data_IF_655488711577
#
_entry.id   IF_655488711577
#
_cell.length_a   1.000
_cell.length_b   1.000
_cell.length_c   1.000
_cell.angle_alpha   90.00
_cell.angle_beta   90.00
_cell.angle_gamma   90.00
#
_symmetry.space_group_name_H-M   'P 1'
#
loop_
_entity.id
_entity.type
_entity.pdbx_description
1 polymer ?
#
# COMPACT_ATOMS: atom_id res chain seq x y z
N UNK A 1 8.22 1.30 -52.22
CA UNK A 1 8.57 0.40 -51.54
C UNK A 1 9.89 0.91 -50.45
N UNK A 2 10.93 1.92 -50.85
CA UNK A 2 11.77 2.62 -49.93
C UNK A 2 10.79 3.51 -48.72
N UNK A 3 10.23 4.54 -49.45
CA UNK A 3 9.24 5.14 -48.35
C UNK A 3 8.33 5.12 -47.39
N UNK A 4 7.79 3.45 -47.66
CA UNK A 4 6.97 2.72 -46.95
C UNK A 4 8.40 2.21 -45.74
N UNK A 5 9.40 1.62 -45.94
CA UNK A 5 10.34 1.10 -45.02
C UNK A 5 10.69 2.37 -44.38
N UNK A 6 10.95 3.25 -44.41
CA UNK A 6 11.36 4.43 -43.91
C UNK A 6 10.42 4.73 -42.86
N UNK A 7 8.88 5.12 -43.31
CA UNK A 7 7.96 5.34 -42.59
C UNK A 7 7.79 4.46 -41.26
N UNK A 8 7.82 3.02 -41.53
CA UNK A 8 7.24 1.53 -40.31
C UNK A 8 8.88 2.53 -39.58
N UNK A 9 10.36 2.38 -40.08
CA UNK A 9 11.17 2.65 -38.92
C UNK A 9 10.85 3.83 -38.07
N UNK A 10 10.32 4.41 -38.76
CA UNK A 10 10.11 5.38 -37.62
C UNK A 10 9.18 5.83 -37.02
N UNK A 11 8.46 5.34 -37.06
CA UNK A 11 7.00 5.06 -36.12
C UNK A 11 7.56 3.65 -35.15
N UNK A 12 8.15 2.85 -35.69
CA UNK A 12 8.95 1.79 -34.43
C UNK A 12 9.91 2.35 -33.34
N UNK A 13 10.57 3.06 -33.89
CA UNK A 13 11.58 4.31 -33.24
C UNK A 13 10.77 4.65 -32.07
N UNK A 14 9.29 5.57 -32.59
CA UNK A 14 8.85 6.69 -32.18
C UNK A 14 7.79 5.96 -31.01
N UNK A 15 7.70 4.48 -31.12
CA UNK A 15 6.88 3.55 -30.21
C UNK A 15 8.23 3.07 -29.08
N UNK A 16 9.33 3.03 -29.55
CA UNK A 16 10.26 2.45 -28.49
C UNK A 16 10.87 3.61 -27.58
N UNK A 17 11.18 5.16 -27.80
CA UNK A 17 11.40 6.17 -27.02
C UNK A 17 10.21 6.08 -26.49
N UNK A 18 9.04 6.50 -27.37
CA UNK A 18 7.85 6.59 -25.74
C UNK A 18 7.58 6.02 -25.20
N UNK A 19 7.77 4.00 -24.85
CA UNK A 19 7.38 3.17 -24.24
C UNK A 19 8.42 3.45 -23.22
N UNK A 20 10.22 3.76 -23.91
CA UNK A 20 11.40 4.03 -22.70
C UNK A 20 11.50 4.82 -21.72
N UNK A 21 10.53 6.27 -22.52
CA UNK A 21 10.80 7.25 -21.03
C UNK A 21 9.46 6.89 -20.33
N UNK A 22 8.11 6.55 -20.74
CA UNK A 22 7.00 5.91 -20.15
C UNK A 22 7.54 4.98 -18.72
N UNK A 23 8.40 4.06 -19.46
CA UNK A 23 8.84 3.32 -17.88
C UNK A 23 9.84 3.97 -17.31
N UNK A 24 10.73 5.09 -17.95
CA UNK A 24 12.00 5.33 -16.71
C UNK A 24 11.30 6.58 -16.27
N UNK A 25 10.78 7.30 -16.75
CA UNK A 25 9.55 8.48 -15.78
C UNK A 25 8.87 7.82 -14.58
N UNK A 26 7.87 6.49 -15.01
CA UNK A 26 7.38 5.83 -13.87
C UNK A 26 8.12 4.79 -12.91
N UNK A 27 9.01 4.51 -13.27
CA UNK A 27 10.45 3.67 -12.33
C UNK A 27 10.51 5.30 -11.56
N UNK A 28 11.02 6.32 -12.46
CA UNK A 28 11.57 7.50 -11.22
C UNK A 28 10.77 8.14 -10.31
N UNK A 29 9.24 8.15 -10.54
CA UNK A 29 8.39 8.48 -9.95
C UNK A 29 8.16 7.47 -8.53
N UNK A 30 7.90 6.35 -9.48
CA UNK A 30 7.39 5.08 -8.23
C UNK A 30 8.39 5.21 -7.44
N UNK A 31 9.90 4.98 -7.49
CA UNK A 31 11.33 5.07 -6.44
C UNK A 31 10.99 6.04 -5.76
N UNK A 32 10.64 7.37 -6.19
CA UNK A 32 10.74 8.63 -5.15
C UNK A 32 9.43 8.32 -4.75
N UNK A 33 8.19 8.02 -4.79
CA UNK A 33 6.81 7.60 -3.91
C UNK A 33 7.42 6.31 -3.04
N UNK A 34 8.24 5.16 -3.46
CA UNK A 34 8.15 4.36 -2.38
C UNK A 34 9.40 4.67 -0.80
N UNK A 35 10.12 5.58 -1.42
CA UNK A 35 11.46 6.32 -0.46
C UNK A 35 10.48 7.30 0.48
N UNK A 36 9.32 8.21 0.07
CA UNK A 36 8.47 9.01 0.70
C UNK A 36 7.91 7.75 1.67
N UNK A 37 7.42 6.94 1.20
CA UNK A 37 6.43 6.12 1.95
C UNK A 37 7.01 5.53 3.09
N UNK A 38 8.49 5.56 2.63
CA UNK A 38 9.43 4.81 3.36
C UNK A 38 9.91 5.82 4.91
N UNK A 39 10.04 6.49 4.40
CA UNK A 39 10.22 8.04 5.43
C UNK A 39 9.33 7.99 6.68
N UNK A 40 7.76 8.36 5.72
CA UNK A 40 7.25 8.56 6.90
C UNK A 40 6.49 7.03 7.56
N UNK A 41 7.03 6.42 7.26
CA UNK A 41 6.81 4.82 8.14
C UNK A 41 7.80 4.47 9.45
N UNK A 42 9.51 5.00 8.85
CA UNK A 42 10.21 5.28 9.88
C UNK A 42 9.86 6.17 11.10
N UNK A 43 9.39 7.38 10.18
CA UNK A 43 9.12 8.22 11.45
C UNK A 43 8.30 7.76 12.49
N UNK A 44 6.64 7.18 11.50
CA UNK A 44 5.83 6.78 12.42
C UNK A 44 6.55 5.84 13.85
N UNK A 45 6.88 4.19 12.88
CA UNK A 45 7.58 3.69 13.81
C UNK A 45 8.83 4.35 15.45
N UNK A 46 9.20 5.05 14.91
CA UNK A 46 10.26 5.62 15.51
C UNK A 46 9.84 6.59 16.57
N UNK A 47 8.14 7.51 16.34
CA UNK A 47 7.43 8.17 17.42
C UNK A 47 6.78 6.95 18.32
N UNK A 48 6.32 5.82 17.77
CA UNK A 48 5.91 4.29 18.57
C UNK A 48 6.40 3.95 19.44
N UNK A 49 8.10 3.61 18.83
CA UNK A 49 8.66 3.34 19.71
C UNK A 49 9.34 3.98 20.78
N UNK A 50 9.37 5.55 20.48
CA UNK A 50 9.51 6.48 21.63
C UNK A 50 8.54 6.45 23.00
N UNK A 51 7.33 6.25 22.80
CA UNK A 51 6.26 5.92 23.26
C UNK A 51 6.56 4.86 24.16
N UNK A 52 6.47 3.55 23.52
CA UNK A 52 6.96 2.39 24.15
C UNK A 52 7.86 2.29 25.36
N UNK A 53 9.19 2.90 25.09
CA UNK A 53 10.51 3.62 25.77
C UNK A 53 9.91 4.17 26.99
N UNK A 54 8.48 5.28 26.66
CA UNK A 54 8.18 5.73 28.33
C UNK A 54 6.99 5.59 28.94
N UNK A 55 6.76 4.02 28.22
CA UNK A 55 5.41 3.37 29.35
C UNK A 55 3.81 3.89 28.36
N UNK A 56 4.20 4.80 27.61
CA UNK A 56 2.73 5.15 27.26
C UNK A 56 2.41 4.06 26.04
N UNK A 57 1.97 2.97 26.56
CA UNK A 57 1.31 1.85 25.62
C UNK A 57 0.35 2.04 25.04
N UNK A 58 -0.91 2.65 25.87
CA UNK A 58 -2.02 3.20 25.20
C UNK A 58 -2.29 3.63 23.60
N UNK A 59 -1.17 4.73 23.87
CA UNK A 59 -1.58 5.67 22.82
C UNK A 59 -0.16 5.08 21.90
N UNK A 60 1.00 4.46 22.38
CA UNK A 60 1.87 3.47 21.14
C UNK A 60 0.40 2.30 20.53
N UNK A 61 -0.17 1.54 21.24
CA UNK A 61 -1.16 0.41 20.68
C UNK A 61 -2.02 1.05 19.61
N UNK A 62 -2.78 2.32 20.22
CA UNK A 62 -3.82 3.04 19.39
C UNK A 62 -3.21 3.62 17.90
N UNK A 63 -1.81 3.90 18.16
CA UNK A 63 -0.77 4.43 16.91
C UNK A 63 -0.79 3.35 16.00
N UNK A 64 -0.36 2.18 16.46
CA UNK A 64 0.17 0.76 15.71
C UNK A 64 -0.83 -0.02 15.04
N UNK A 65 -1.89 0.02 16.24
CA UNK A 65 -3.47 -0.75 15.24
C UNK A 65 -3.64 0.78 14.01
N UNK A 66 -3.85 1.85 14.06
CA UNK A 66 -4.35 2.74 13.05
C UNK A 66 -3.12 2.67 11.88
N UNK A 67 -1.93 2.42 12.27
CA UNK A 67 -0.71 2.48 11.14
C UNK A 67 -1.06 0.71 10.32
N UNK A 68 -0.97 -0.55 10.68
CA UNK A 68 -1.86 -1.68 10.70
C UNK A 68 -2.85 -1.60 9.60
N UNK A 69 -4.60 -0.70 10.08
CA UNK A 69 -5.11 -0.85 9.76
C UNK A 69 -5.09 0.09 8.53
N UNK A 70 -4.80 1.42 8.25
CA UNK A 70 -4.25 1.88 6.50
C UNK A 70 -3.71 0.82 5.99
N UNK A 71 -2.43 0.62 6.45
CA UNK A 71 -1.63 -0.14 5.22
C UNK A 71 -2.62 -1.66 5.02
N UNK A 72 -3.33 -2.33 6.12
CA UNK A 72 -3.75 -3.13 5.47
C UNK A 72 -5.38 -2.98 4.47
N UNK A 73 -6.00 -1.83 4.36
CA UNK A 73 -6.80 -1.10 3.23
C UNK A 73 -5.97 -0.79 2.25
N UNK A 74 -4.82 -0.66 2.19
CA UNK A 74 -4.18 -0.38 0.89
C UNK A 74 -4.18 -2.07 0.49
N UNK A 75 -3.29 -2.72 1.24
CA UNK A 75 -3.10 -4.21 1.01
C UNK A 75 -4.07 -5.07 0.08
N UNK A 76 -5.35 -4.58 0.85
CA UNK A 76 -6.75 -5.03 0.49
C UNK A 76 -7.40 -4.54 -0.73
N UNK A 77 -7.13 -3.62 -0.86
CA UNK A 77 -7.40 -2.64 -2.23
C UNK A 77 -6.61 -2.47 -3.31
N UNK A 78 -5.74 -2.88 -3.69
CA UNK A 78 -4.33 -2.93 -4.46
C UNK A 78 -4.85 -4.14 -5.60
N UNK A 79 -5.24 -4.04 -6.48
CA UNK A 79 -5.28 -5.34 -7.28
C UNK A 79 -3.82 -5.29 -8.34
N UNK A 80 -2.52 -5.15 -7.59
CA UNK A 80 -1.30 -5.99 -7.70
C UNK A 80 -0.78 -7.15 -8.09
N UNK A 81 -0.32 -7.47 -9.03
CA UNK A 81 0.14 -9.27 -9.08
C UNK A 81 0.57 -10.01 -7.95
N UNK A 82 1.23 -9.11 -6.86
CA UNK A 82 1.90 -9.58 -5.81
C UNK A 82 0.18 -9.81 -4.51
N UNK A 83 -0.23 -9.24 -4.71
CA UNK A 83 -1.15 -8.76 -3.68
C UNK A 83 -1.62 -10.10 -3.24
N UNK A 84 -2.41 -10.69 -4.02
CA UNK A 84 -3.33 -12.40 -3.74
C UNK A 84 -2.17 -13.23 -2.61
N UNK A 85 -1.03 -13.19 -2.95
CA UNK A 85 -0.13 -13.91 -2.08
C UNK A 85 0.08 -13.30 -0.71
N UNK A 86 0.13 -11.97 -0.65
CA UNK A 86 0.23 -11.35 0.41
C UNK A 86 -1.20 -10.93 1.57
N UNK A 87 -2.50 -10.65 0.72
CA UNK A 87 -3.61 -11.36 1.47
C UNK A 87 -3.95 -12.87 2.22
N UNK A 88 -3.13 -13.63 1.35
CA UNK A 88 -3.04 -14.72 2.17
C UNK A 88 -3.12 -14.96 3.61
N UNK A 89 -1.43 -13.84 3.93
CA UNK A 89 -0.55 -14.27 5.29
C UNK A 89 -1.74 -13.01 5.50
N UNK A 90 -2.35 -11.81 5.35
CA UNK A 90 -2.66 -10.97 6.15
C UNK A 90 -3.71 -10.90 6.70
N UNK A 91 -4.62 -11.46 5.27
CA UNK A 91 -6.27 -11.79 6.05
C UNK A 91 -6.39 -12.37 7.42
N UNK A 92 -5.89 -13.90 7.54
CA UNK A 92 -6.04 -14.87 8.68
C UNK A 92 -5.46 -13.56 9.95
N UNK A 93 -4.64 -13.17 9.97
CA UNK A 93 -4.05 -12.21 11.19
C UNK A 93 -4.97 -11.18 11.37
N UNK A 94 -5.11 -10.27 10.63
CA UNK A 94 -6.35 -9.47 10.57
C UNK A 94 -8.02 -9.73 11.41
N UNK A 95 -8.28 -10.73 10.67
CA UNK A 95 -9.48 -11.58 11.25
C UNK A 95 -9.16 -11.97 12.45
N UNK A 96 -7.92 -12.72 13.28
CA UNK A 96 -7.93 -13.01 14.39
C UNK A 96 -7.48 -11.84 15.06
N UNK A 97 -6.76 -10.66 14.86
CA UNK A 97 -6.85 -9.53 15.41
C UNK A 97 -7.91 -8.78 15.89
N UNK A 98 -8.98 -8.22 14.77
CA UNK A 98 -10.42 -8.24 15.30
C UNK A 98 -11.08 -8.58 15.88
N UNK A 99 -11.01 -9.68 16.40
CA UNK A 99 -11.88 -10.95 17.14
C UNK A 99 -11.86 -9.99 18.70
N UNK A 100 -10.06 -10.17 19.54
CA UNK A 100 -9.87 -9.47 20.32
C UNK A 100 -10.02 -7.74 20.16
N UNK A 101 -10.35 -7.22 19.35
CA UNK A 101 -10.55 -5.91 18.68
C UNK A 101 -12.23 -5.10 19.54
N UNK A 102 -11.77 -3.66 19.98
CA UNK A 102 -13.42 -3.49 20.46
C UNK A 102 -14.90 -3.52 19.07
N UNK A 103 -15.79 -3.81 20.05
CA UNK A 103 -16.68 -4.59 19.37
C UNK A 103 -17.43 -2.92 19.15
N UNK A 104 -17.85 -2.19 19.62
CA UNK A 104 -18.43 -0.91 19.88
C UNK A 104 -18.59 -0.90 18.06
N UNK A 105 -19.23 -0.68 17.17
CA UNK A 105 -18.82 -0.12 15.72
C UNK A 105 -19.26 1.36 15.66
N UNK A 106 -20.24 2.11 16.50
CA UNK A 106 -20.20 3.50 16.63
C UNK A 106 -18.70 4.09 16.93
N UNK A 107 -17.97 3.69 17.93
CA UNK A 107 -16.89 4.34 18.01
C UNK A 107 -15.27 4.15 16.78
N UNK A 108 -15.81 3.25 15.99
CA UNK A 108 -14.75 2.96 14.64
C UNK A 108 -14.47 4.22 13.66
N UNK A 109 -13.08 4.58 13.68
CA UNK A 109 -12.52 5.60 12.61
C UNK A 109 -12.95 4.95 11.40
N UNK A 110 -13.18 5.97 10.49
CA UNK A 110 -13.25 5.41 8.97
C UNK A 110 -12.66 4.69 8.43
N UNK A 111 -11.33 4.54 8.55
CA UNK A 111 -10.08 3.05 8.16
C UNK A 111 -10.79 1.94 8.72
N UNK A 112 -11.53 1.88 10.36
CA UNK A 112 -11.76 0.57 10.74
C UNK A 112 -13.22 -0.23 9.81
N UNK A 113 -13.71 1.11 9.55
CA UNK A 113 -14.89 1.00 8.73
C UNK A 113 -14.68 0.41 7.52
N UNK A 114 -13.77 1.11 6.57
CA UNK A 114 -13.23 0.77 5.57
C UNK A 114 -12.54 -0.79 5.62
N UNK A 115 -11.65 -1.40 6.17
CA UNK A 115 -11.14 -2.25 6.47
C UNK A 115 -12.13 -3.81 6.39
N UNK A 116 -13.04 -3.24 8.03
CA UNK A 116 -14.07 -4.22 7.76
C UNK A 116 -15.16 -4.54 6.81
N UNK A 117 -15.14 -3.55 6.20
CA UNK A 117 -16.17 -3.93 4.43
C UNK A 117 -14.89 -4.42 3.54
N UNK A 118 -13.60 -4.46 3.70
CA UNK A 118 -12.62 -4.94 2.82
C UNK A 118 -12.57 -6.29 3.23
N UNK A 119 -12.48 -7.04 4.24
CA UNK A 119 -12.31 -8.06 5.34
C UNK A 119 -13.36 -9.15 4.64
N UNK A 120 -14.56 -8.32 4.33
CA UNK A 120 -15.74 -9.01 4.45
C UNK A 120 -15.71 -9.63 2.87
N UNK A 121 -15.24 -8.66 2.34
CA UNK A 121 -14.80 -9.51 0.55
C UNK A 121 -14.05 -10.38 0.34
N UNK A 122 -12.79 -10.45 1.22
CA UNK A 122 -12.14 -11.96 1.39
C UNK A 122 -12.49 -12.97 1.94
N UNK A 123 -12.61 -13.95 1.12
CA UNK A 123 -12.51 -15.53 1.69
C UNK A 123 -12.30 -16.01 3.25
#
# INVERSE_FOLDING_TARGET
MKRLICFLIILISCCLTSLYIGYHFGFMVGGKRVTTTRAVTLTGDLFVLQKLRTGDFSNATSELEYACFVNSVDVLSDAGWRIPSRRKVVVPLLKAYRQTYRTNQTDWKPVERELEALLKQEP
#
